data_IF_209202538381
#
_entry.id   IF_209202538381
#
_cell.length_a   1.000
_cell.length_b   1.000
_cell.length_c   1.000
_cell.angle_alpha   90.00
_cell.angle_beta   90.00
_cell.angle_gamma   90.00
#
_symmetry.space_group_name_H-M   'P 1'
#
loop_
_entity.id
_entity.type
_entity.pdbx_description
1 polymer ?
#
# COMPACT_ATOMS: atom_id res chain seq x y z
N UNK A 1 1.78 11.89 -8.65
CA UNK A 1 2.75 11.68 -7.75
C UNK A 1 2.32 10.68 -6.37
N UNK A 2 1.52 10.70 -5.33
CA UNK A 2 0.39 9.67 -4.76
C UNK A 2 0.88 7.67 -5.62
N UNK A 3 0.31 8.18 -6.50
CA UNK A 3 -0.12 6.89 -7.07
C UNK A 3 1.35 6.81 -7.78
N UNK A 4 2.37 7.17 -7.77
CA UNK A 4 3.89 6.39 -7.92
C UNK A 4 4.28 5.36 -6.58
N UNK A 5 3.81 6.37 -5.86
CA UNK A 5 4.47 5.92 -4.19
C UNK A 5 3.41 4.57 -3.94
N UNK A 6 2.39 4.61 -4.35
CA UNK A 6 1.36 3.48 -4.36
C UNK A 6 1.97 2.63 -4.81
N UNK A 7 2.11 2.46 -6.41
CA UNK A 7 2.56 1.56 -7.10
C UNK A 7 3.85 1.28 -6.75
N UNK A 8 5.06 2.08 -6.16
CA UNK A 8 5.85 1.14 -5.86
C UNK A 8 5.92 0.26 -4.97
N UNK A 9 4.92 0.53 -3.66
CA UNK A 9 4.83 -0.37 -2.99
C UNK A 9 3.84 -1.71 -3.56
N UNK A 10 3.20 -1.74 -4.10
CA UNK A 10 2.05 -2.77 -4.76
C UNK A 10 2.88 -3.63 -5.90
N UNK A 11 4.15 -2.70 -6.55
CA UNK A 11 4.79 -3.76 -7.97
C UNK A 11 6.20 -4.57 -7.25
N UNK A 12 6.15 -4.11 -5.14
CA UNK A 12 7.28 -4.81 -4.90
C UNK A 12 8.82 -4.79 -5.01
N UNK A 13 8.77 -3.31 -5.81
CA UNK A 13 10.47 -3.09 -6.25
C UNK A 13 10.87 -2.82 -5.18
N UNK A 14 12.53 -3.96 -4.64
CA UNK A 14 13.23 -3.15 -3.28
C UNK A 14 13.77 -1.87 -3.41
N UNK A 15 13.86 -1.24 -4.37
CA UNK A 15 14.59 -0.04 -4.16
C UNK A 15 14.01 1.37 -4.61
N UNK A 16 13.83 2.31 -4.55
CA UNK A 16 12.77 3.30 -5.29
C UNK A 16 13.41 4.07 -6.71
N UNK A 17 14.82 3.81 -6.38
CA UNK A 17 15.52 4.56 -7.19
C UNK A 17 15.52 3.30 -8.84
N UNK A 18 15.62 2.28 -8.45
CA UNK A 18 15.63 1.61 -9.84
C UNK A 18 13.85 1.48 -10.04
N UNK A 19 13.16 1.64 -9.50
CA UNK A 19 11.62 1.56 -9.78
C UNK A 19 11.70 3.21 -10.37
N UNK A 20 12.05 4.50 -10.27
CA UNK A 20 11.69 5.51 -11.00
C UNK A 20 12.66 5.63 -12.04
N UNK A 21 13.64 5.33 -12.12
CA UNK A 21 14.50 5.34 -13.50
C UNK A 21 13.73 4.33 -14.73
N UNK A 22 13.60 2.96 -13.85
CA UNK A 22 13.69 1.78 -14.82
C UNK A 22 12.31 1.32 -15.42
N UNK A 23 11.51 1.97 -14.35
CA UNK A 23 9.86 2.09 -14.81
C UNK A 23 9.08 3.37 -14.84
N UNK A 24 8.97 4.43 -13.95
CA UNK A 24 8.96 5.55 -14.27
C UNK A 24 8.81 6.29 -15.52
N UNK A 25 10.49 6.74 -15.51
CA UNK A 25 10.48 7.13 -16.98
C UNK A 25 10.41 6.61 -18.24
N UNK A 26 10.29 5.18 -17.77
CA UNK A 26 10.62 4.47 -19.24
C UNK A 26 9.04 4.80 -19.85
N UNK A 27 8.37 3.79 -18.52
CA UNK A 27 6.78 3.91 -19.22
C UNK A 27 5.84 4.82 -18.72
N UNK A 28 6.03 5.77 -18.02
CA UNK A 28 5.20 6.79 -16.98
C UNK A 28 5.08 8.18 -18.05
N UNK A 29 6.16 8.20 -18.76
CA UNK A 29 7.03 9.69 -18.89
C UNK A 29 5.62 10.34 -19.51
N UNK A 30 4.45 9.81 -20.59
CA UNK A 30 3.55 10.49 -21.26
C UNK A 30 2.33 10.84 -20.51
N UNK A 31 2.40 9.77 -19.22
CA UNK A 31 0.97 10.38 -18.23
C UNK A 31 1.61 11.62 -17.58
N UNK A 32 2.88 12.36 -17.25
CA UNK A 32 2.91 12.98 -16.67
C UNK A 32 3.95 14.15 -17.30
N UNK A 33 3.28 14.82 -17.78
CA UNK A 33 3.73 16.23 -18.54
C UNK A 33 5.02 17.29 -17.72
N UNK A 34 4.63 17.18 -16.69
CA UNK A 34 6.05 18.13 -15.79
C UNK A 34 6.82 16.75 -15.11
N UNK A 35 7.67 16.02 -16.17
CA UNK A 35 8.75 15.27 -15.28
C UNK A 35 9.29 15.49 -14.34
N UNK A 36 9.35 14.83 -13.12
CA UNK A 36 10.57 15.58 -12.33
C UNK A 36 11.71 14.81 -11.80
N UNK A 37 12.49 15.24 -11.61
CA UNK A 37 13.88 14.97 -11.71
C UNK A 37 14.20 14.19 -10.33
N UNK A 38 14.50 12.65 -10.15
CA UNK A 38 14.70 11.99 -8.87
C UNK A 38 14.96 13.01 -7.91
N UNK A 39 15.52 13.42 -7.90
CA UNK A 39 15.82 14.62 -6.78
C UNK A 39 14.65 15.14 -6.15
N UNK A 40 13.90 15.95 -6.91
CA UNK A 40 12.73 16.68 -6.58
C UNK A 40 11.45 15.66 -6.45
N UNK A 41 11.68 14.33 -6.83
CA UNK A 41 10.58 13.22 -6.81
C UNK A 41 10.88 12.97 -5.15
N UNK A 42 11.82 12.19 -4.68
CA UNK A 42 12.66 12.41 -3.64
C UNK A 42 11.56 13.12 -2.33
N UNK A 43 11.77 14.38 -2.96
CA UNK A 43 11.73 15.83 -1.84
C UNK A 43 10.33 15.54 -1.80
N UNK A 44 9.46 15.50 -2.67
CA UNK A 44 8.31 15.52 -2.99
C UNK A 44 7.51 14.49 -2.12
N UNK A 45 7.93 13.34 -2.08
CA UNK A 45 7.70 12.25 -1.52
C UNK A 45 7.59 12.20 -0.35
N UNK A 46 8.37 12.83 0.48
CA UNK A 46 8.06 13.14 1.59
C UNK A 46 6.91 13.79 2.55
N UNK A 47 7.02 14.69 1.60
CA UNK A 47 5.43 15.28 1.63
C UNK A 47 4.14 14.69 1.31
N UNK A 48 4.47 13.85 0.08
CA UNK A 48 3.22 12.91 -0.67
C UNK A 48 2.74 11.74 0.66
N UNK A 49 3.30 11.52 1.50
CA UNK A 49 3.06 10.49 2.31
C UNK A 49 2.20 11.24 3.82
N UNK A 50 1.93 12.74 3.66
CA UNK A 50 1.54 12.95 4.65
C UNK A 50 -0.12 12.71 4.75
N UNK A 51 -0.76 13.33 3.29
CA UNK A 51 -2.36 12.81 3.70
C UNK A 51 -2.41 11.41 3.58
N UNK A 52 -2.04 10.50 2.99
CA UNK A 52 -2.65 9.15 3.10
C UNK A 52 -2.41 8.45 4.65
N UNK A 53 -1.26 8.72 5.04
CA UNK A 53 -0.92 8.84 6.87
C UNK A 53 -2.25 9.51 7.71
N UNK A 54 -2.45 10.87 7.45
CA UNK A 54 -3.43 11.49 8.18
C UNK A 54 -4.91 10.47 8.06
N UNK A 55 -5.43 10.50 6.59
CA UNK A 55 -6.33 9.89 6.29
C UNK A 55 -6.36 8.00 6.86
N UNK A 56 -5.15 7.52 6.82
CA UNK A 56 -5.53 6.01 7.54
C UNK A 56 -5.54 6.10 9.16
N UNK A 57 -5.17 6.95 9.92
CA UNK A 57 -5.10 7.69 11.25
C UNK A 57 -6.34 8.06 11.26
N UNK A 58 -7.10 9.00 10.79
CA UNK A 58 -8.56 9.28 10.92
C UNK A 58 -9.27 8.61 11.27
N UNK A 59 -9.46 7.12 9.91
CA UNK A 59 -10.00 6.14 9.54
C UNK A 59 -9.87 5.36 10.50
N UNK A 60 -8.62 5.40 11.42
CA UNK A 60 -8.48 4.16 12.73
C UNK A 60 -9.51 4.13 13.85
N UNK A 61 -10.06 2.93 13.82
CA UNK A 61 -11.03 2.61 14.90
C UNK A 61 -10.16 2.79 16.53
N UNK A 62 -10.81 2.89 17.53
CA UNK A 62 -10.32 3.05 18.87
C UNK A 62 -9.76 1.82 19.16
N UNK A 63 -8.15 1.34 19.34
CA UNK A 63 -7.82 -0.11 19.51
C UNK A 63 -8.41 -0.26 20.70
N UNK A 64 -8.97 -1.53 20.88
CA UNK A 64 -9.91 -2.59 22.00
C UNK A 64 -8.40 -3.71 22.43
N UNK A 65 -7.11 -3.60 21.56
CA UNK A 65 -6.60 -4.54 21.76
C UNK A 65 -5.24 -4.21 20.81
N UNK A 66 -4.00 -5.25 20.09
CA UNK A 66 -3.43 -5.56 19.04
C UNK A 66 -3.98 -5.26 17.68
N UNK A 67 -3.31 -4.16 17.24
CA UNK A 67 -3.93 -3.82 15.75
C UNK A 67 -2.44 -4.19 14.40
N UNK A 68 -3.08 -4.83 13.30
CA UNK A 68 -1.98 -5.05 12.47
C UNK A 68 -2.18 -4.17 10.91
N UNK A 69 -1.18 -3.45 10.64
CA UNK A 69 -1.69 -3.08 9.26
C UNK A 69 -1.25 -3.47 8.73
N UNK A 70 -1.51 -4.67 7.27
CA UNK A 70 -0.66 -5.36 6.54
C UNK A 70 -1.87 -4.90 5.13
N UNK A 71 -0.35 -5.31 4.06
CA UNK A 71 -0.71 -4.96 2.85
C UNK A 71 -1.25 -6.47 2.20
N UNK A 72 -0.89 -7.58 2.51
CA UNK A 72 -1.23 -8.84 2.12
C UNK A 72 -2.43 -9.23 2.63
N UNK A 73 -2.94 -10.71 2.56
CA UNK A 73 -4.30 -11.47 2.76
C UNK A 73 -4.01 -11.82 4.14
N UNK A 74 -5.11 -11.31 5.27
CA UNK A 74 -4.86 -11.97 6.45
C UNK A 74 -5.15 -13.78 6.46
N UNK A 75 -4.37 -14.68 6.73
CA UNK A 75 -4.71 -15.56 6.87
C UNK A 75 -5.54 -15.94 8.14
N UNK A 76 -6.91 -16.19 7.93
CA UNK A 76 -7.33 -16.36 9.42
C UNK A 76 -7.24 -17.62 10.11
N UNK A 77 -7.39 -18.31 9.33
CA UNK A 77 -7.80 -19.85 9.71
C UNK A 77 -7.01 -20.92 8.61
N UNK A 78 -7.37 -22.22 8.57
CA UNK A 78 -7.27 -23.32 7.52
C UNK A 78 -8.21 -23.69 7.00
N UNK A 79 -8.11 -24.29 6.37
CA UNK A 79 -9.35 -24.40 5.67
C UNK A 79 -10.69 -25.94 6.07
N UNK A 80 -9.99 -26.48 6.50
CA UNK A 80 -10.76 -27.62 7.51
C UNK A 80 -11.63 -26.66 8.69
N UNK A 81 -10.98 -25.90 9.32
CA UNK A 81 -11.29 -25.42 10.49
C UNK A 81 -12.47 -24.18 10.37
N UNK A 82 -12.61 -23.92 9.08
CA UNK A 82 -13.89 -22.88 8.14
C UNK A 82 -15.22 -22.62 9.07
N UNK A 83 -15.62 -23.79 9.45
CA UNK A 83 -16.52 -24.05 10.11
C UNK A 83 -16.90 -24.09 12.18
N UNK A 84 -15.70 -23.53 11.93
CA UNK A 84 -15.32 -23.39 13.70
C UNK A 84 -14.93 -22.17 14.21
N UNK A 85 -14.80 -21.69 12.84
CA UNK A 85 -14.03 -20.48 12.98
C UNK A 85 -15.27 -19.21 13.92
N UNK A 86 -15.03 -18.57 14.72
CA UNK A 86 -15.71 -17.59 15.32
C UNK A 86 -15.50 -15.86 15.64
N UNK A 87 -14.30 -15.90 15.29
CA UNK A 87 -13.20 -14.63 15.57
C UNK A 87 -13.82 -13.87 14.47
N UNK A 88 -14.30 -14.12 13.41
CA UNK A 88 -13.99 -13.88 12.18
C UNK A 88 -15.55 -14.03 11.09
N UNK A 89 -16.22 -14.29 11.77
CA UNK A 89 -17.56 -15.10 11.27
C UNK A 89 -18.71 -13.58 10.60
N UNK A 90 -18.65 -14.01 9.58
CA UNK A 90 -19.18 -13.11 8.74
C UNK A 90 -18.93 -11.63 8.19
N UNK A 91 -17.16 -11.76 8.82
CA UNK A 91 -16.52 -10.96 8.25
C UNK A 91 -15.12 -11.78 6.96
N UNK A 92 -14.79 -13.03 7.21
CA UNK A 92 -13.96 -13.10 6.71
C UNK A 92 -14.38 -14.11 5.27
N UNK A 93 -13.79 -14.29 4.34
CA UNK A 93 -14.52 -14.85 2.78
C UNK A 93 -13.52 -15.75 2.39
N UNK A 94 -13.74 -16.92 1.29
CA UNK A 94 -12.71 -17.52 1.03
C UNK A 94 -12.05 -17.10 -0.35
N UNK A 95 -11.10 -17.30 -0.30
CA UNK A 95 -10.74 -16.82 -1.46
C UNK A 95 -11.60 -17.86 -3.16
N UNK A 96 -11.55 -17.33 -3.95
CA UNK A 96 -12.00 -17.67 -5.66
C UNK A 96 -11.08 -18.67 -6.03
#
# INVERSE_FOLDING_TARGET
>A
MMTIVIAFHQLEYLDFKTYYIHFVCRYLTNEYPEFVSYTRMLKLMQCVLVPPCSYLTHRQVRPTGMVFVYSSKLQVCHNLRIFRHQVFKGTAKREK
#
